data_IF_184122595965
#
_entry.id   IF_184122595965
#
_cell.length_a   1.000
_cell.length_b   1.000
_cell.length_c   1.000
_cell.angle_alpha   90.00
_cell.angle_beta   90.00
_cell.angle_gamma   90.00
#
_symmetry.space_group_name_H-M   'P 1'
#
loop_
_entity.id
_entity.type
_entity.pdbx_description
1 polymer ?
#
# COMPACT_ATOMS: atom_id res chain seq x y z
N UNK A 1 28.21 -1.03 -28.50
CA UNK A 1 26.77 0.15 -28.73
C UNK A 1 26.26 -0.13 -27.27
N UNK A 2 26.26 0.68 -26.36
CA UNK A 2 25.45 0.40 -24.94
C UNK A 2 24.55 1.66 -25.00
N UNK A 3 23.39 0.91 -24.61
CA UNK A 3 22.01 1.71 -23.93
C UNK A 3 22.37 3.02 -22.99
N UNK A 4 21.14 3.68 -22.96
CA UNK A 4 21.53 4.90 -21.80
C UNK A 4 20.72 4.23 -20.79
N UNK A 5 21.13 4.19 -19.69
CA UNK A 5 21.03 3.67 -18.36
C UNK A 5 19.98 5.12 -17.85
N UNK A 6 19.98 5.88 -17.86
CA UNK A 6 19.81 7.02 -17.04
C UNK A 6 18.40 7.70 -17.42
N UNK A 7 18.47 7.87 -18.86
CA UNK A 7 17.12 8.37 -19.91
C UNK A 7 15.93 6.73 -19.85
N UNK A 8 14.46 7.25 -19.99
CA UNK A 8 13.42 6.32 -19.99
C UNK A 8 14.12 5.43 -21.30
N UNK A 9 13.61 4.66 -21.66
CA UNK A 9 13.48 3.57 -22.46
C UNK A 9 12.52 4.13 -23.97
N UNK A 10 11.67 5.20 -23.69
CA UNK A 10 11.20 5.96 -24.78
C UNK A 10 12.08 6.88 -25.05
N UNK A 11 13.36 7.17 -24.84
CA UNK A 11 14.35 8.53 -25.56
C UNK A 11 14.76 7.94 -27.04
N UNK A 12 15.18 8.93 -27.73
CA UNK A 12 15.27 8.48 -29.50
C UNK A 12 16.66 7.91 -29.87
N UNK A 13 17.76 7.62 -28.45
CA UNK A 13 18.71 7.12 -28.27
C UNK A 13 18.26 5.40 -28.50
N UNK A 14 17.41 5.38 -27.11
CA UNK A 14 17.13 3.94 -26.41
C UNK A 14 16.25 3.62 -27.61
N UNK A 15 15.60 3.88 -28.42
CA UNK A 15 14.43 3.92 -29.37
C UNK A 15 15.52 2.77 -30.50
N UNK A 16 16.56 3.80 -31.15
CA UNK A 16 17.12 3.34 -32.25
C UNK A 16 17.98 1.88 -31.29
N UNK A 17 18.27 2.09 -30.52
CA UNK A 17 19.73 0.78 -29.44
C UNK A 17 18.39 -0.29 -29.68
N UNK A 18 17.13 -0.23 -29.21
CA UNK A 18 16.33 -1.46 -29.48
C UNK A 18 15.82 -1.74 -30.44
N UNK A 19 15.98 -0.79 -31.75
CA UNK A 19 15.58 -1.31 -33.18
C UNK A 19 16.98 -2.01 -33.55
N UNK A 20 18.25 -1.71 -33.22
CA UNK A 20 19.54 -2.46 -32.98
C UNK A 20 19.58 -3.74 -32.99
N UNK A 21 18.93 -3.78 -31.41
CA UNK A 21 19.23 -4.80 -31.50
C UNK A 21 18.20 -6.23 -32.06
N UNK A 22 16.76 -5.52 -31.70
CA UNK A 22 16.12 -6.64 -32.65
C UNK A 22 15.94 -7.11 -34.05
N UNK A 23 16.86 -6.34 -34.42
CA UNK A 23 17.35 -6.37 -35.79
C UNK A 23 18.45 -7.65 -36.28
N UNK A 24 19.32 -6.97 -35.04
CA UNK A 24 20.86 -8.19 -34.61
C UNK A 24 20.53 -9.65 -34.13
N UNK A 25 19.00 -9.07 -33.26
CA UNK A 25 18.80 -10.66 -32.55
C UNK A 25 17.30 -11.21 -33.63
N UNK A 26 16.90 -10.63 -34.82
CA UNK A 26 16.58 -11.64 -35.96
C UNK A 26 17.47 -12.28 -37.13
N UNK A 27 18.07 -11.25 -37.05
CA UNK A 27 19.90 -11.68 -38.29
C UNK A 27 20.49 -12.86 -37.46
N UNK A 28 20.52 -13.05 -36.24
CA UNK A 28 21.69 -13.97 -35.59
C UNK A 28 20.67 -15.28 -35.70
N UNK A 29 19.58 -15.50 -36.15
CA UNK A 29 19.14 -16.98 -36.58
C UNK A 29 19.07 -18.13 -35.30
N UNK A 30 19.41 -17.60 -34.68
CA UNK A 30 19.45 -18.43 -33.36
C UNK A 30 18.69 -18.96 -32.26
N UNK A 31 17.60 -18.04 -32.58
CA UNK A 31 16.46 -17.92 -31.47
C UNK A 31 15.50 -18.44 -32.08
N UNK A 32 14.51 -19.73 -31.92
CA UNK A 32 13.17 -19.73 -32.56
C UNK A 32 11.63 -18.76 -33.04
N UNK A 33 12.21 -17.71 -31.75
CA UNK A 33 11.05 -16.51 -31.46
C UNK A 33 11.31 -15.04 -32.50
N UNK A 34 10.88 -15.40 -34.06
CA UNK A 34 11.31 -14.20 -35.22
C UNK A 34 9.73 -13.32 -34.71
N UNK A 35 8.89 -13.18 -33.84
CA UNK A 35 8.02 -11.82 -33.34
C UNK A 35 8.62 -10.68 -33.00
N UNK A 36 8.82 -9.82 -33.81
CA UNK A 36 9.46 -8.64 -33.51
C UNK A 36 9.16 -7.70 -32.36
N UNK A 37 7.48 -7.56 -32.69
CA UNK A 37 7.19 -6.95 -31.47
C UNK A 37 7.16 -7.62 -30.35
N UNK A 38 7.31 -9.04 -30.16
CA UNK A 38 7.46 -9.37 -28.46
C UNK A 38 8.66 -9.61 -28.04
N UNK A 39 10.04 -9.63 -29.10
CA UNK A 39 11.46 -9.33 -28.99
C UNK A 39 11.58 -8.04 -28.27
N UNK A 40 11.04 -7.33 -28.84
CA UNK A 40 10.64 -5.74 -28.73
C UNK A 40 10.48 -5.14 -27.45
N UNK A 41 9.15 -5.98 -27.40
CA UNK A 41 8.61 -5.73 -25.74
C UNK A 41 9.72 -6.13 -24.27
N UNK A 42 10.08 -7.77 -24.81
CA UNK A 42 10.73 -8.19 -24.04
C UNK A 42 12.23 -7.53 -23.71
N UNK A 43 13.20 -6.98 -24.74
CA UNK A 43 14.22 -6.02 -24.35
C UNK A 43 13.94 -4.43 -23.90
N UNK A 44 12.72 -3.95 -24.28
CA UNK A 44 12.56 -2.87 -23.19
C UNK A 44 12.32 -2.99 -22.04
N UNK A 45 11.56 -4.51 -21.39
CA UNK A 45 11.28 -4.57 -20.08
C UNK A 45 12.46 -4.84 -19.80
N UNK A 46 14.26 -5.88 -19.97
CA UNK A 46 15.09 -5.86 -19.90
C UNK A 46 15.67 -4.32 -19.61
N UNK A 47 15.62 -3.58 -20.37
CA UNK A 47 16.50 -1.95 -20.22
C UNK A 47 15.68 -1.42 -18.84
N UNK A 48 14.60 -1.87 -18.59
CA UNK A 48 13.94 -1.33 -17.49
C UNK A 48 14.85 -1.69 -16.14
N UNK A 49 14.85 -3.37 -16.10
CA UNK A 49 15.67 -3.95 -15.44
C UNK A 49 16.85 -3.12 -15.22
N UNK A 50 17.39 -3.15 -16.25
CA UNK A 50 18.96 -2.77 -15.59
C UNK A 50 18.80 -1.32 -15.64
N UNK A 51 18.14 -0.52 -15.87
CA UNK A 51 18.22 1.13 -15.52
C UNK A 51 17.83 0.80 -13.96
N UNK A 52 16.92 0.09 -13.48
CA UNK A 52 16.64 -0.64 -11.93
C UNK A 52 18.40 -0.64 -11.44
N UNK A 53 18.45 -1.94 -11.94
CA UNK A 53 19.87 -2.24 -11.15
C UNK A 53 21.59 -1.03 -11.28
N UNK A 54 20.96 -0.04 -12.29
CA UNK A 54 21.99 0.60 -12.16
C UNK A 54 21.70 1.90 -11.25
N UNK A 55 20.32 2.29 -10.81
CA UNK A 55 19.82 2.96 -9.78
C UNK A 55 20.03 2.30 -8.46
N UNK A 56 20.43 1.67 -8.41
CA UNK A 56 20.32 0.80 -7.03
C UNK A 56 22.09 0.87 -6.56
N UNK A 57 22.63 0.42 -7.66
CA UNK A 57 24.18 0.68 -7.52
C UNK A 57 24.66 2.15 -7.47
N UNK A 58 24.11 3.19 -8.09
CA UNK A 58 24.37 4.79 -7.57
C UNK A 58 23.31 4.89 -6.77
N UNK A 59 22.82 4.24 -5.87
CA UNK A 59 22.12 4.70 -4.79
C UNK A 59 22.73 5.05 -3.29
N UNK A 60 22.74 5.76 -2.57
CA UNK A 60 23.20 6.13 -1.42
C UNK A 60 22.74 5.14 -0.30
N UNK A 61 22.96 5.01 0.89
CA UNK A 61 23.65 3.78 1.79
C UNK A 61 21.77 4.13 2.75
N UNK A 62 21.20 5.46 2.69
CA UNK A 62 19.93 5.75 3.08
C UNK A 62 19.02 6.02 2.38
N UNK A 63 19.17 5.75 0.91
CA UNK A 63 18.16 5.93 -0.13
C UNK A 63 17.89 4.47 -0.08
N UNK A 64 18.99 3.24 -0.10
CA UNK A 64 18.65 2.26 -0.12
C UNK A 64 18.02 1.33 1.15
N UNK A 65 18.05 1.97 2.08
CA UNK A 65 17.47 1.91 3.54
C UNK A 65 16.06 2.14 3.08
N UNK A 66 15.62 3.41 2.78
CA UNK A 66 14.16 4.07 2.52
C UNK A 66 13.34 3.49 1.49
N UNK A 67 14.67 2.68 0.84
CA UNK A 67 13.65 1.62 -0.70
C UNK A 67 13.20 0.52 0.18
N UNK A 68 14.30 -0.42 0.79
CA UNK A 68 13.93 -1.30 2.08
C UNK A 68 12.36 -0.83 2.27
N UNK A 69 12.50 -0.59 3.32
CA UNK A 69 11.67 -0.11 4.37
C UNK A 69 10.03 0.15 3.67
N UNK A 70 10.58 1.04 2.08
CA UNK A 70 8.87 0.69 1.77
C UNK A 70 8.77 -0.40 1.17
N UNK A 71 9.64 -1.10 0.71
CA UNK A 71 9.31 -2.40 0.09
C UNK A 71 8.90 -3.37 0.99
N UNK A 72 9.39 -3.12 2.60
CA UNK A 72 8.91 -4.02 3.07
C UNK A 72 7.50 -3.39 3.98
N UNK A 73 7.22 -2.15 3.97
CA UNK A 73 6.05 -1.92 4.34
C UNK A 73 4.88 -2.47 3.08
N UNK A 74 5.45 -2.07 1.93
CA UNK A 74 4.33 -3.04 0.94
C UNK A 74 4.00 -4.46 0.89
N UNK A 75 5.30 -5.04 1.14
CA UNK A 75 5.16 -6.44 1.62
C UNK A 75 4.64 -6.86 2.71
N UNK A 76 4.29 -6.24 3.43
CA UNK A 76 3.38 -6.06 4.97
C UNK A 76 1.76 -5.73 4.74
N UNK A 77 1.98 -4.99 3.31
CA UNK A 77 0.45 -4.26 2.86
C UNK A 77 -0.43 -5.38 2.03
N UNK A 78 0.94 -5.95 1.10
CA UNK A 78 0.78 -7.08 0.19
C UNK A 78 0.38 -8.50 0.64
N UNK A 79 1.23 -8.37 1.60
CA UNK A 79 1.19 -10.29 2.26
C UNK A 79 -0.43 -10.53 2.52
N UNK A 80 -0.85 -11.09 1.81
CA UNK A 80 -2.15 -12.72 1.71
C UNK A 80 -0.87 -13.40 0.81
N UNK A 81 -0.56 -13.74 1.55
CA UNK A 81 0.19 -15.44 1.97
C UNK A 81 -1.16 -16.37 1.92
N UNK A 82 -1.05 -17.30 0.78
CA UNK A 82 -2.47 -17.91 1.05
C UNK A 82 -2.54 -19.07 1.62
N UNK A 83 -0.87 -19.36 2.38
CA UNK A 83 -0.32 -20.16 3.06
C UNK A 83 0.30 -19.38 4.51
N UNK A 84 0.24 -18.24 5.03
CA UNK A 84 -0.03 -17.85 6.18
C UNK A 84 -1.17 -17.81 6.29
N UNK A 85 -1.17 -17.70 7.61
CA UNK A 85 -2.90 -17.67 8.15
C UNK A 85 -2.97 -16.26 9.29
N UNK A 86 -2.04 -14.99 8.70
CA UNK A 86 -2.36 -14.16 8.91
C UNK A 86 -2.99 -13.16 7.84
N UNK A 87 -4.31 -12.89 7.39
CA UNK A 87 -4.85 -11.66 6.94
C UNK A 87 -4.43 -10.66 6.91
N UNK A 88 -4.04 -9.72 5.79
CA UNK A 88 -3.80 -8.33 6.29
C UNK A 88 -4.73 -7.29 6.30
N UNK A 89 -4.29 -6.12 7.47
CA UNK A 89 -5.31 -5.43 8.21
C UNK A 89 -6.36 -5.07 7.42
N UNK A 90 -6.37 -4.97 6.33
CA UNK A 90 -7.56 -4.26 5.51
C UNK A 90 -8.40 -5.65 5.40
N UNK A 91 -7.93 -6.90 5.12
CA UNK A 91 -8.70 -8.50 5.11
C UNK A 91 -9.28 -9.03 6.28
N UNK A 92 -8.79 -8.41 7.45
CA UNK A 92 -9.60 -8.90 8.69
C UNK A 92 -10.23 -8.30 9.22
N UNK A 93 -10.05 -6.45 9.11
CA UNK A 93 -11.44 -5.70 9.19
C UNK A 93 -12.55 -5.94 8.08
N UNK A 94 -12.22 -6.61 6.98
CA UNK A 94 -13.24 -6.79 6.19
C UNK A 94 -14.30 -8.08 6.32
N UNK A 95 -13.62 -9.22 6.83
CA UNK A 95 -13.73 -10.50 7.19
C UNK A 95 -14.90 -10.06 8.44
N UNK A 96 -14.58 -9.21 9.40
CA UNK A 96 -15.22 -8.69 10.65
C UNK A 96 -16.54 -8.36 10.43
N UNK A 97 -16.49 -7.48 9.28
CA UNK A 97 -17.56 -6.33 8.44
C UNK A 97 -18.97 -7.56 7.68
N UNK A 98 -18.32 -8.35 6.98
CA UNK A 98 -18.98 -9.31 6.73
C UNK A 98 -19.68 -10.36 7.09
N UNK A 99 -18.90 -10.98 8.56
CA UNK A 99 -18.87 -12.04 9.54
C UNK A 99 -20.42 -11.42 10.74
N UNK A 100 -20.52 -10.20 11.12
CA UNK A 100 -21.24 -9.42 11.64
C UNK A 100 -22.37 -8.64 11.24
N UNK A 101 -23.57 -9.04 11.24
CA UNK A 101 -24.52 -8.41 10.47
C UNK A 101 -24.85 -6.55 10.35
N UNK A 102 -24.63 -6.39 11.87
CA UNK A 102 -24.82 -5.03 12.32
C UNK A 102 -23.49 -4.00 11.89
N UNK A 103 -22.19 -4.79 11.54
CA UNK A 103 -20.94 -4.10 10.36
C UNK A 103 -21.46 -4.47 8.87
N UNK A 104 -22.11 -5.24 8.12
CA UNK A 104 -22.64 -5.67 6.88
C UNK A 104 -22.54 -4.27 6.32
N UNK A 105 -23.49 -3.30 6.53
CA UNK A 105 -23.25 -1.79 5.73
C UNK A 105 -22.08 -1.21 5.31
N UNK A 106 -20.76 -1.35 6.34
CA UNK A 106 -19.60 -0.84 6.11
C UNK A 106 -19.01 -1.25 5.00
N UNK A 107 -19.42 -2.48 5.17
CA UNK A 107 -18.44 -3.27 3.46
C UNK A 107 -17.73 -2.62 2.60
N UNK A 108 -18.97 -1.82 2.08
CA UNK A 108 -18.80 -0.89 0.91
C UNK A 108 -17.67 -0.11 0.91
N UNK A 109 -17.68 0.98 2.16
CA UNK A 109 -16.87 1.78 2.53
C UNK A 109 -15.50 1.39 2.95
N UNK A 110 -15.23 0.04 3.44
CA UNK A 110 -13.87 -0.59 3.71
C UNK A 110 -13.37 -1.23 2.56
N UNK A 111 -13.57 -1.42 1.32
CA UNK A 111 -13.18 -1.79 0.10
C UNK A 111 -13.09 -0.21 -0.70
N UNK A 112 -13.57 0.42 -0.68
CA UNK A 112 -13.33 2.14 -0.91
C UNK A 112 -12.02 2.68 -0.38
N UNK A 113 -11.58 2.79 1.13
CA UNK A 113 -10.63 2.61 1.57
C UNK A 113 -9.64 1.92 1.08
N UNK A 114 -9.33 0.50 0.83
CA UNK A 114 -8.94 -0.35 0.65
C UNK A 114 -7.54 -0.50 1.43
N UNK A 115 -6.27 -1.55 0.55
CA UNK A 115 -5.11 -1.24 1.87
C UNK A 115 -4.53 -0.01 1.76
N UNK A 116 -4.57 1.13 1.14
CA UNK A 116 -4.06 2.43 0.85
C UNK A 116 -4.82 3.20 2.28
N UNK A 117 -6.23 3.41 2.61
CA UNK A 117 -7.24 3.65 3.65
C UNK A 117 -6.73 2.78 5.14
N UNK A 118 -5.66 2.02 5.38
CA UNK A 118 -5.44 1.23 6.66
C UNK A 118 -4.41 2.04 7.20
N UNK A 119 -3.91 2.26 8.66
CA UNK A 119 -2.88 2.61 9.02
C UNK A 119 -1.62 1.42 8.83
N UNK A 120 -0.91 2.34 8.32
CA UNK A 120 0.76 1.10 8.49
C UNK A 120 1.14 1.47 9.92
N UNK A 121 1.21 0.52 10.54
CA UNK A 121 2.36 0.15 11.31
C UNK A 121 3.90 0.95 11.35
N UNK A 122 4.46 1.86 11.95
CA UNK A 122 6.17 2.11 11.79
C UNK A 122 6.30 1.23 13.10
N UNK A 123 7.77 0.42 12.79
CA UNK A 123 7.96 -0.22 13.75
C UNK A 123 9.31 0.86 14.05
N UNK A 124 9.12 1.16 15.28
CA UNK A 124 10.67 2.11 15.49
C UNK A 124 11.60 1.23 15.93
N UNK A 125 12.88 1.19 15.44
CA UNK A 125 13.39 0.51 16.34
C UNK A 125 14.57 0.50 16.96
N UNK A 126 14.62 1.88 17.53
CA UNK A 126 15.09 2.70 18.68
C UNK A 126 15.93 2.55 19.49
N UNK A 127 15.08 0.94 19.93
CA UNK A 127 15.98 0.95 21.82
C UNK A 127 15.66 -0.73 22.22
N UNK A 128 16.01 -1.45 21.00
CA UNK A 128 15.92 -2.93 21.57
C UNK A 128 14.34 -3.23 21.92
N UNK A 129 13.63 -2.42 22.47
CA UNK A 129 11.92 -3.18 22.91
C UNK A 129 11.48 -2.87 21.45
N UNK A 130 11.16 -3.51 20.88
CA UNK A 130 10.01 -3.09 19.66
C UNK A 130 8.66 -2.97 20.13
N UNK A 131 8.47 -1.33 19.81
CA UNK A 131 7.56 -0.09 20.25
C UNK A 131 6.74 0.16 18.82
N UNK A 132 5.62 -0.49 18.78
CA UNK A 132 4.94 0.07 17.07
C UNK A 132 4.18 1.16 17.91
N UNK A 133 4.10 2.11 16.94
CA UNK A 133 3.35 3.30 16.96
C UNK A 133 2.26 3.64 15.67
N UNK A 134 1.03 3.67 15.68
CA UNK A 134 0.66 3.80 15.03
C UNK A 134 0.47 5.07 14.12
N UNK A 135 1.22 4.96 13.20
CA UNK A 135 1.03 6.79 12.36
C UNK A 135 -0.99 6.77 11.51
N UNK A 136 -1.18 8.16 11.85
CA UNK A 136 -2.69 8.62 10.98
C UNK A 136 -1.76 8.96 9.75
N UNK A 137 -2.79 8.88 8.72
CA UNK A 137 -2.72 9.22 7.82
C UNK A 137 -3.17 10.68 7.97
N UNK A 138 -2.51 12.08 7.45
CA UNK A 138 -2.76 13.30 7.52
C UNK A 138 -4.19 13.89 6.98
N UNK A 139 -4.41 12.87 5.91
CA UNK A 139 -5.80 12.82 5.20
C UNK A 139 -7.06 12.94 5.76
N UNK A 140 -6.93 11.60 6.88
CA UNK A 140 -7.64 10.97 6.55
C UNK A 140 -8.61 11.16 8.00
N UNK A 141 -9.70 11.54 8.04
CA UNK A 141 -10.49 12.09 9.33
C UNK A 141 -10.29 11.32 10.49
N UNK A 142 -10.43 12.18 12.00
CA UNK A 142 -10.40 11.51 13.14
C UNK A 142 -11.57 10.74 13.17
N UNK A 143 -12.50 10.70 13.12
CA UNK A 143 -13.41 9.57 13.14
C UNK A 143 -13.37 8.36 12.19
N UNK A 144 -13.04 8.29 11.28
CA UNK A 144 -12.57 7.46 10.04
C UNK A 144 -11.29 6.34 11.18
N UNK A 145 -10.70 6.97 11.63
CA UNK A 145 -9.91 6.35 13.03
C UNK A 145 -10.18 5.28 13.94
N UNK A 146 -11.34 6.14 14.62
CA UNK A 146 -12.22 5.60 16.14
C UNK A 146 -13.22 4.42 15.38
N UNK A 147 -14.17 4.68 13.90
CA UNK A 147 -14.73 3.48 13.19
C UNK A 147 -13.78 2.36 12.91
N UNK A 148 -12.54 2.51 12.23
CA UNK A 148 -11.96 1.51 11.83
C UNK A 148 -11.14 0.61 13.26
N UNK A 149 -11.16 1.34 14.58
CA UNK A 149 -10.89 0.94 15.34
C UNK A 149 -11.99 -0.43 16.37
N UNK A 150 -13.49 -0.11 15.91
CA UNK A 150 -14.55 -0.91 16.49
C UNK A 150 -14.33 -2.50 15.51
N UNK A 151 -13.94 -2.55 14.19
CA UNK A 151 -13.54 -3.84 13.69
C UNK A 151 -12.16 -4.30 14.31
N UNK A 152 -11.81 -3.73 14.74
CA UNK A 152 -10.08 -4.28 15.57
C UNK A 152 -10.59 -4.64 16.95
N UNK A 153 -11.98 -3.96 17.77
CA UNK A 153 -12.00 -4.56 19.12
C UNK A 153 -12.97 -5.67 18.57
N UNK A 154 -14.09 -6.06 17.73
CA UNK A 154 -14.53 -7.06 17.73
C UNK A 154 -13.44 -8.08 17.40
N UNK A 155 -12.68 -8.03 16.03
CA UNK A 155 -11.81 -9.27 15.90
C UNK A 155 -10.71 -9.69 17.60
N UNK A 156 -10.50 -8.78 18.09
CA UNK A 156 -9.61 -9.26 19.05
C UNK A 156 -10.39 -9.87 19.78
N UNK A 157 -11.84 -9.71 20.29
CA UNK A 157 -12.81 -10.25 21.03
C UNK A 157 -13.30 -11.35 20.43
N UNK A 158 -13.51 -11.89 19.13
CA UNK A 158 -13.74 -12.92 18.85
C UNK A 158 -12.59 -14.22 19.17
N UNK A 159 -11.01 -13.62 18.80
CA UNK A 159 -10.17 -14.22 19.46
C UNK A 159 -9.97 -14.57 20.60
N UNK A 160 -10.43 -14.50 21.52
CA UNK A 160 -11.09 -14.75 23.44
C UNK A 160 -12.24 -15.41 23.46
N UNK A 161 -12.75 -15.25 22.91
CA UNK A 161 -14.29 -16.26 22.91
C UNK A 161 -13.89 -17.41 21.85
N UNK A 162 -13.44 -17.81 21.26
CA UNK A 162 -13.34 -19.32 20.25
C UNK A 162 -11.93 -20.00 21.50
N UNK A 163 -12.38 -20.52 22.61
CA UNK A 163 -12.19 -21.98 22.95
C UNK A 163 -10.54 -22.06 23.61
N UNK A 164 -9.96 -21.05 24.13
CA UNK A 164 -9.15 -21.71 24.68
C UNK A 164 -8.67 -20.43 25.58
N UNK A 165 -8.97 -20.58 26.96
CA UNK A 165 -8.92 -20.44 28.54
C UNK A 165 -6.88 -20.22 28.63
N UNK A 166 -6.25 -20.09 27.57
CA UNK A 166 -4.51 -19.90 27.46
C UNK A 166 -4.38 -19.40 25.96
N UNK A 167 -4.47 -17.73 25.93
CA UNK A 167 -3.70 -17.26 25.05
C UNK A 167 -2.23 -18.11 24.80
N UNK A 168 -2.30 -18.77 23.19
CA UNK A 168 -2.25 -19.33 22.66
C UNK A 168 -0.65 -18.87 22.22
N UNK A 169 0.67 -19.35 22.14
CA UNK A 169 2.17 -18.80 21.82
C UNK A 169 2.06 -18.18 20.75
N UNK A 170 2.26 -16.75 21.11
CA UNK A 170 2.21 -15.68 19.92
C UNK A 170 0.61 -14.94 19.98
N UNK A 171 -0.37 -15.45 20.98
CA UNK A 171 -1.73 -14.15 21.03
C UNK A 171 -1.78 -12.96 21.89
N UNK A 172 -0.40 -13.00 22.72
CA UNK A 172 -0.87 -11.68 23.39
C UNK A 172 -0.62 -10.08 22.34
N UNK A 173 -1.78 -9.40 21.93
CA UNK A 173 -1.88 -8.32 21.07
C UNK A 173 -0.70 -7.54 21.51
N UNK A 174 0.37 -7.24 20.28
CA UNK A 174 1.75 -6.07 20.53
C UNK A 174 1.18 -4.97 21.58
N UNK A 175 1.59 -4.44 22.13
CA UNK A 175 1.47 -3.08 22.86
C UNK A 175 1.20 -1.95 21.77
N UNK A 176 0.26 -1.36 21.23
CA UNK A 176 0.33 -0.41 20.38
C UNK A 176 0.13 0.99 21.30
N UNK A 177 0.86 1.51 21.54
CA UNK A 177 0.94 3.26 21.74
C UNK A 177 0.10 3.99 20.37
N UNK A 178 -1.29 4.74 20.98
CA UNK A 178 -1.02 5.65 20.02
C UNK A 178 -0.33 6.90 20.17
N UNK A 179 0.64 7.23 18.49
CA UNK A 179 1.16 8.49 18.90
C UNK A 179 0.60 9.33 18.26
N UNK A 180 0.65 10.52 18.68
CA UNK A 180 -0.22 11.58 18.03
C UNK A 180 0.53 12.27 16.93
N UNK A 181 1.52 10.87 16.38
CA UNK A 181 2.54 11.50 15.13
C UNK A 181 1.68 10.80 13.72
N UNK A 182 1.75 11.98 13.02
CA UNK A 182 1.33 12.11 11.82
C UNK A 182 2.07 11.20 10.69
N UNK A 183 1.49 10.67 9.46
CA UNK A 183 2.22 10.02 8.67
C UNK A 183 2.94 10.90 7.93
N UNK A 184 4.23 11.16 7.32
CA UNK A 184 5.01 11.60 6.47
C UNK A 184 4.31 11.30 4.70
N UNK A 185 4.04 10.39 5.02
CA UNK A 185 3.35 9.73 3.46
C UNK A 185 2.58 10.56 2.63
N UNK A 186 2.93 11.37 1.56
CA UNK A 186 1.75 12.28 0.78
C UNK A 186 0.75 11.17 -0.11
N UNK A 187 0.54 9.81 0.39
CA UNK A 187 -0.38 9.04 -0.33
C UNK A 187 -1.77 9.44 0.27
N UNK A 188 -2.61 9.56 -0.16
CA UNK A 188 -3.92 9.38 -0.01
C UNK A 188 -4.88 8.97 -0.67
N UNK A 189 -6.31 8.75 -0.53
CA UNK A 189 -7.39 7.85 -1.21
C UNK A 189 -8.19 8.76 -2.11
N UNK A 190 -8.48 8.72 -2.88
CA UNK A 190 -9.08 9.85 -4.12
C UNK A 190 -10.59 8.97 -4.51
N UNK A 191 -11.59 9.38 -4.66
CA UNK A 191 -13.14 9.50 -4.77
C UNK A 191 -13.72 9.23 -3.33
N UNK A 192 -13.34 9.25 -1.98
CA UNK A 192 -14.28 9.59 -0.89
C UNK A 192 -15.05 10.08 -0.09
N UNK A 193 -15.78 10.21 0.11
CA UNK A 193 -16.83 11.06 1.07
C UNK A 193 -16.30 12.05 1.28
N UNK A 194 -16.84 13.23 1.83
CA UNK A 194 -16.05 14.77 1.96
C UNK A 194 -15.81 14.00 3.79
N UNK A 195 -16.66 13.24 4.40
CA UNK A 195 -16.49 13.10 5.78
C UNK A 195 -15.59 12.33 6.16
N UNK A 196 -14.92 10.87 5.21
CA UNK A 196 -13.82 10.47 4.99
C UNK A 196 -12.51 11.30 5.42
N UNK A 197 -12.11 12.68 4.85
CA UNK A 197 -11.22 13.18 4.96
C UNK A 197 -10.94 14.48 5.95
N UNK A 198 -9.60 14.83 6.22
CA UNK A 198 -9.31 15.73 7.32
C UNK A 198 -9.74 17.11 6.41
N UNK A 199 -10.32 18.28 7.32
CA UNK A 199 -10.54 19.20 7.06
C UNK A 199 -9.41 20.07 6.99
N UNK A 200 -8.69 20.34 7.81
CA UNK A 200 -7.55 20.82 7.65
C UNK A 200 -6.60 20.36 6.81
N UNK A 201 -7.05 19.41 6.27
CA UNK A 201 -5.71 18.62 5.43
C UNK A 201 -6.52 19.17 4.19
N UNK A 202 -7.61 19.53 3.72
CA UNK A 202 -7.94 19.42 2.22
C UNK A 202 -7.85 21.31 2.16
N UNK A 203 -7.84 21.97 3.29
CA UNK A 203 -8.05 23.01 3.02
C UNK A 203 -6.30 23.72 2.92
N UNK A 204 -5.19 22.67 3.27
CA UNK A 204 -3.81 23.55 2.86
C UNK A 204 -3.80 22.93 1.42
N UNK A 205 -4.24 22.15 0.30
CA UNK A 205 -3.99 21.23 -0.70
C UNK A 205 -4.05 22.54 -1.64
N UNK A 206 -3.43 22.42 -2.35
CA UNK A 206 -3.66 23.44 -3.67
C UNK A 206 -4.59 22.86 -4.71
N UNK A 207 -5.16 23.88 -5.57
CA UNK A 207 -6.18 23.74 -6.60
C UNK A 207 -6.29 22.39 -7.21
N UNK A 208 -4.93 21.96 -7.97
CA UNK A 208 -4.81 20.91 -8.11
C UNK A 208 -5.32 19.60 -7.71
N UNK A 209 -4.46 19.87 -6.78
CA UNK A 209 -4.01 18.29 -5.64
C UNK A 209 -5.61 17.88 -5.18
N UNK A 210 -6.42 19.52 -5.08
CA UNK A 210 -8.02 19.24 -4.63
C UNK A 210 -8.83 18.92 -5.85
N UNK A 211 -8.32 19.01 -6.64
CA UNK A 211 -9.28 18.28 -8.47
C UNK A 211 -8.88 17.38 -8.47
N UNK A 212 -7.44 16.45 -8.17
CA UNK A 212 -6.92 15.48 -8.07
C UNK A 212 -7.57 14.30 -7.02
N UNK A 213 -8.03 14.95 -5.93
CA UNK A 213 -8.91 14.22 -4.76
C UNK A 213 -9.72 13.44 -5.29
N UNK A 214 -10.82 14.26 -6.20
CA UNK A 214 -12.10 13.95 -6.44
C UNK A 214 -13.06 13.74 -5.12
N UNK A 215 -13.14 14.65 -4.58
CA UNK A 215 -14.02 13.90 -3.37
C UNK A 215 -15.39 14.23 -4.08
N UNK A 216 -16.06 12.82 -2.93
CA UNK A 216 -17.76 12.98 -3.56
C UNK A 216 -18.63 13.67 -2.66
N UNK A 217 -18.45 14.96 -2.63
CA UNK A 217 -19.43 16.04 -1.91
C UNK A 217 -20.83 15.62 -1.48
N UNK A 218 -21.55 15.35 -3.05
CA UNK A 218 -22.70 14.59 -2.55
C UNK A 218 -22.96 13.21 -1.93
N UNK A 219 -22.03 12.72 -1.06
CA UNK A 219 -22.10 11.09 -0.77
C UNK A 219 -21.47 11.90 0.69
N UNK A 220 -22.74 11.58 1.70
CA UNK A 220 -21.95 11.85 3.51
C UNK A 220 -22.56 10.31 3.26
N UNK A 221 -21.09 10.21 4.56
CA UNK A 221 -21.11 8.52 5.09
C UNK A 221 -21.17 8.46 6.80
N UNK A 222 -22.06 8.34 7.02
CA UNK A 222 -22.26 7.96 7.99
C UNK A 222 -20.92 6.59 9.09
N UNK A 223 -19.82 7.42 10.13
CA UNK A 223 -18.80 6.64 10.41
C UNK A 223 -19.07 5.85 11.80
N UNK A 224 -20.55 6.02 12.45
CA UNK A 224 -21.14 6.02 13.40
C UNK A 224 -21.61 4.30 13.42
N UNK A 225 -21.27 3.58 14.63
CA UNK A 225 -21.66 2.05 14.65
C UNK A 225 -22.73 1.63 15.83
N UNK A 226 -24.11 0.58 15.32
CA UNK A 226 -24.71 0.68 16.22
C UNK A 226 -24.32 0.48 17.68
N UNK A 227 -24.98 1.32 18.58
CA UNK A 227 -24.38 1.10 19.72
C UNK A 227 -24.31 -0.46 20.48
N UNK A 228 -25.13 -1.35 20.06
CA UNK A 228 -24.87 -3.23 20.35
C UNK A 228 -23.81 -3.31 19.94
N UNK A 229 -22.55 -2.83 19.33
CA UNK A 229 -21.11 -3.37 18.72
C UNK A 229 -19.65 -2.69 19.71
#
# INVERSE_FOLDING_TARGET
FKPDLDAPPGTPWNRSHVRVFVRTFLDADTFECVNQERIKRAFISHLKALRQKYKIQQSSHKEQAQRQDRANRDERKRNVCIFCFHPSLFQRRLTVACRYSTLRPHTQMLQRLGVQGMSSDESDHESGLSQYRILLPQWRHPQLAVWLRVFDAIHRNSRFQQEQTRAGRGARPRLQVVGQNWSTMNSYVLRLPLSAYNPSWLARLNIIDREDVDVQEDEDYDFSHNPEV
#
